data_IF_644331729968
#
_entry.id   IF_644331729968
#
_cell.length_a   1.000
_cell.length_b   1.000
_cell.length_c   1.000
_cell.angle_alpha   90.00
_cell.angle_beta   90.00
_cell.angle_gamma   90.00
#
_symmetry.space_group_name_H-M   'P 1'
#
loop_
_entity.id
_entity.type
_entity.pdbx_description
1 polymer ?
#
# COMPACT_ATOMS: atom_id res chain seq x y z
N UNK A 1 -23.29 -4.92 7.56
CA UNK A 1 -21.97 -4.81 7.88
C UNK A 1 -21.17 -4.70 6.85
N UNK A 2 -21.09 -3.56 6.82
CA UNK A 2 -20.15 -3.13 5.22
C UNK A 2 -18.79 -3.78 5.13
N UNK A 3 -18.87 -4.17 4.70
CA UNK A 3 -17.33 -4.78 3.57
C UNK A 3 -16.33 -3.30 3.35
N UNK A 4 -15.72 -2.85 3.73
CA UNK A 4 -14.72 -1.95 3.24
C UNK A 4 -14.21 -2.32 2.17
N UNK A 5 -14.26 -2.11 0.92
CA UNK A 5 -13.80 -2.59 -0.25
C UNK A 5 -12.21 -1.76 -0.46
N UNK A 6 -10.91 -2.17 0.64
CA UNK A 6 -9.83 -1.76 0.76
C UNK A 6 -9.68 -2.18 -0.43
N UNK A 7 -8.91 -0.74 -1.44
CA UNK A 7 -8.36 -1.01 -2.32
C UNK A 7 -7.12 -2.09 -3.16
N UNK A 8 -7.18 -2.81 -4.35
CA UNK A 8 -6.00 -3.41 -4.30
C UNK A 8 -4.68 -3.36 -4.74
N UNK A 9 -4.09 -2.23 -4.02
CA UNK A 9 -3.28 -1.32 -4.03
C UNK A 9 -1.81 -2.13 -3.19
N UNK A 10 -0.76 -2.20 -2.52
CA UNK A 10 0.20 -2.61 -2.09
C UNK A 10 1.42 -1.93 -2.71
N UNK A 11 2.58 -1.79 -1.31
CA UNK A 11 4.28 -1.40 -1.94
C UNK A 11 4.91 -2.64 -2.05
N UNK A 12 5.88 -1.81 -2.75
CA UNK A 12 7.37 -2.99 -2.63
C UNK A 12 8.22 -1.70 -2.34
N UNK A 13 8.79 -2.20 -1.69
CA UNK A 13 9.85 -1.61 -0.18
C UNK A 13 11.17 -1.60 -1.35
N UNK A 14 11.31 0.21 -1.21
CA UNK A 14 12.56 0.67 -1.96
C UNK A 14 13.36 1.23 -0.34
N UNK A 15 13.12 2.72 -0.51
CA UNK A 15 14.07 3.05 0.42
C UNK A 15 13.38 3.65 2.02
N UNK A 16 11.96 2.79 1.96
CA UNK A 16 11.30 2.58 2.70
C UNK A 16 10.65 3.93 3.72
N UNK A 17 10.68 4.85 2.64
CA UNK A 17 10.18 6.35 3.37
C UNK A 17 8.77 6.49 3.54
N UNK A 18 8.26 5.90 2.45
CA UNK A 18 6.51 6.17 1.84
C UNK A 18 5.86 5.32 2.85
N UNK A 19 6.09 4.27 2.97
CA UNK A 19 5.86 3.05 3.16
C UNK A 19 5.97 2.76 4.81
N UNK A 20 4.80 2.65 5.47
CA UNK A 20 4.54 2.36 6.72
C UNK A 20 4.93 1.01 6.80
N UNK A 21 5.05 0.35 7.70
CA UNK A 21 6.25 -1.02 8.33
C UNK A 21 4.33 -2.00 8.70
N UNK A 22 3.76 -1.08 9.40
CA UNK A 22 2.37 -1.76 10.11
C UNK A 22 1.21 -1.75 9.02
N UNK A 23 0.99 -0.80 8.64
CA UNK A 23 -0.58 -0.74 8.03
C UNK A 23 -0.29 -0.94 6.77
N UNK A 24 0.97 -0.92 6.10
CA UNK A 24 0.62 -0.83 4.50
C UNK A 24 0.93 -2.33 4.45
N UNK A 25 0.51 -2.87 2.91
CA UNK A 25 0.81 -3.82 2.18
C UNK A 25 1.88 -4.78 1.36
N UNK A 26 2.91 -4.41 2.52
CA UNK A 26 4.29 -4.28 1.29
C UNK A 26 5.28 -5.66 1.87
N UNK A 27 4.38 -6.77 3.17
CA UNK A 27 4.98 -7.95 3.01
C UNK A 27 3.73 -9.16 3.08
N UNK A 28 3.16 -9.22 1.83
CA UNK A 28 2.17 -9.67 1.40
C UNK A 28 0.96 -9.30 1.35
N UNK A 29 -0.20 -9.88 1.09
CA UNK A 29 -1.87 -9.52 0.74
C UNK A 29 -2.64 -8.30 1.79
N UNK A 30 -1.99 -8.21 2.83
CA UNK A 30 -2.68 -8.21 3.94
C UNK A 30 -2.20 -7.17 4.85
N UNK A 31 -1.78 -5.66 5.72
CA UNK A 31 -1.27 -5.29 6.24
C UNK A 31 -0.30 -5.91 7.78
N UNK A 32 0.47 -5.63 8.35
CA UNK A 32 1.12 -6.58 9.42
C UNK A 32 0.29 -6.45 10.72
N UNK A 33 -0.17 -4.83 10.49
CA UNK A 33 -1.09 -4.78 12.14
C UNK A 33 -2.66 -5.43 12.22
N UNK A 34 -2.72 -6.10 10.83
CA UNK A 34 -4.22 -7.21 10.54
C UNK A 34 -3.66 -8.62 10.91
N UNK A 35 -2.49 -8.96 10.35
CA UNK A 35 -2.08 -10.36 10.52
C UNK A 35 -1.41 -10.69 12.40
N UNK A 36 -0.73 -9.69 12.68
CA UNK A 36 -0.29 -9.62 13.69
C UNK A 36 -0.91 -8.60 14.55
N UNK A 37 -2.16 -8.53 15.22
CA UNK A 37 -3.03 -7.78 16.23
C UNK A 37 -2.49 -7.57 17.33
N UNK A 38 -1.82 -8.76 18.10
CA UNK A 38 -1.16 -8.41 19.34
C UNK A 38 0.30 -7.72 19.09
N UNK A 39 1.16 -7.86 18.38
CA UNK A 39 2.34 -7.57 18.52
C UNK A 39 1.64 -6.04 18.08
N UNK A 40 1.20 -5.37 17.14
CA UNK A 40 0.55 -4.49 16.65
C UNK A 40 -0.05 -3.28 18.36
N UNK A 41 -0.51 -4.10 19.12
CA UNK A 41 -0.57 -3.63 19.96
C UNK A 41 0.37 -3.20 21.38
N UNK A 42 1.50 -4.06 20.90
CA UNK A 42 2.56 -4.07 21.78
C UNK A 42 3.52 -2.75 21.15
N UNK A 43 3.11 -2.25 19.74
CA UNK A 43 4.37 -1.58 19.31
C UNK A 43 4.16 -0.02 19.98
N UNK A 44 5.45 0.46 20.30
CA UNK A 44 5.58 1.88 20.57
C UNK A 44 4.92 3.20 18.98
N UNK A 45 5.31 2.34 18.28
CA UNK A 45 5.70 3.17 16.96
C UNK A 45 4.46 2.68 15.91
N UNK A 46 3.22 2.88 16.39
CA UNK A 46 2.31 2.45 15.08
C UNK A 46 1.87 2.58 13.83
N UNK A 47 2.96 4.03 13.57
CA UNK A 47 3.22 5.15 12.21
C UNK A 47 4.54 4.68 12.26
N UNK A 48 5.09 3.58 12.43
CA UNK A 48 6.37 3.95 12.24
C UNK A 48 6.69 3.31 10.97
N UNK A 49 7.33 4.03 9.74
CA UNK A 49 7.96 3.48 8.56
C UNK A 49 8.85 2.65 8.79
N UNK A 50 8.77 1.84 7.20
CA UNK A 50 9.80 0.92 6.97
C UNK A 50 11.25 1.09 7.13
N UNK A 51 11.79 2.20 6.76
CA UNK A 51 13.35 2.82 6.85
C UNK A 51 13.61 3.37 8.27
N UNK A 52 12.46 3.45 9.17
CA UNK A 52 12.87 3.75 10.70
C UNK A 52 12.74 2.59 11.50
N UNK A 53 12.58 1.10 11.34
CA UNK A 53 12.49 -0.19 11.56
C UNK A 53 13.31 -1.16 11.10
N UNK A 54 14.07 -0.73 9.99
CA UNK A 54 15.36 -1.16 9.42
C UNK A 54 16.95 -0.85 9.71
N UNK A 55 17.61 -1.48 9.83
CA UNK A 55 18.92 -1.19 10.35
C UNK A 55 19.71 -1.73 9.06
N UNK A 56 20.51 -1.09 8.17
CA UNK A 56 21.34 -1.66 7.34
C UNK A 56 22.36 -2.52 8.06
N UNK A 57 22.41 -2.50 9.54
CA UNK A 57 24.14 -2.94 10.73
C UNK A 57 23.47 -4.36 10.78
N UNK A 58 24.02 -5.27 10.46
CA UNK A 58 23.58 -6.81 10.92
C UNK A 58 24.45 -7.56 10.15
N UNK A 59 25.30 -9.10 10.29
CA UNK A 59 25.38 -10.02 10.32
C UNK A 59 24.86 -10.25 8.52
N UNK A 60 23.94 -10.43 8.68
CA UNK A 60 23.28 -10.71 7.20
C UNK A 60 22.89 -9.67 5.91
N UNK A 61 23.54 -8.74 6.23
CA UNK A 61 23.17 -7.16 5.53
C UNK A 61 22.01 -6.76 5.97
N UNK A 62 21.98 -6.54 7.02
CA UNK A 62 20.19 -5.75 8.16
C UNK A 62 20.02 -6.52 8.87
N UNK A 63 18.94 -5.86 9.81
CA UNK A 63 18.31 -6.41 10.81
C UNK A 63 16.78 -5.64 10.76
N UNK A 64 16.08 -6.65 10.80
CA UNK A 64 14.44 -5.28 11.73
C UNK A 64 14.10 -5.57 12.95
N UNK A 65 14.09 -4.30 13.47
CA UNK A 65 14.00 -3.81 15.04
C UNK A 65 12.87 -3.27 15.09
N UNK A 66 11.91 -3.82 14.67
CA UNK A 66 10.16 -3.11 15.99
C UNK A 66 10.52 -2.80 17.09
N UNK A 67 9.94 -1.61 17.70
CA UNK A 67 9.78 -1.08 19.05
C UNK A 67 8.94 -1.60 19.92
N UNK A 68 9.05 -2.06 21.00
CA UNK A 68 7.60 -2.57 21.60
C UNK A 68 7.43 -2.64 23.04
N UNK A 69 6.73 -1.94 23.67
CA UNK A 69 6.40 -1.20 24.86
C UNK A 69 7.01 -1.90 26.19
N UNK A 70 6.39 -3.24 25.63
CA UNK A 70 6.96 -4.79 27.00
C UNK A 70 7.86 -5.68 26.18
N UNK A 71 8.30 -6.46 27.20
CA UNK A 71 8.91 -7.76 26.86
C UNK A 71 7.53 -8.64 26.42
N UNK A 72 7.78 -10.24 26.08
CA UNK A 72 6.75 -10.70 24.85
C UNK A 72 6.29 -11.60 25.80
N UNK A 73 4.98 -12.14 25.95
CA UNK A 73 4.43 -13.41 26.89
C UNK A 73 4.95 -14.78 25.85
N UNK A 74 4.61 -15.52 26.34
CA UNK A 74 4.97 -17.17 25.72
C UNK A 74 3.98 -16.99 24.35
N UNK A 75 3.05 -16.79 24.35
CA UNK A 75 1.96 -16.58 23.25
C UNK A 75 2.35 -15.74 22.46
N UNK A 76 3.09 -14.48 22.91
CA UNK A 76 3.29 -13.58 21.94
C UNK A 76 4.60 -14.01 20.80
N UNK A 77 5.49 -14.94 21.54
CA UNK A 77 6.71 -15.24 21.02
C UNK A 77 6.66 -15.53 19.88
N UNK A 78 5.92 -17.02 19.85
CA UNK A 78 5.35 -17.54 18.45
C UNK A 78 4.89 -16.60 17.66
N UNK A 79 3.81 -15.55 17.71
CA UNK A 79 3.62 -14.38 16.76
C UNK A 79 5.11 -14.19 16.16
N UNK A 80 5.75 -13.27 17.28
CA UNK A 80 6.89 -12.60 17.07
C UNK A 80 8.02 -13.34 15.81
N UNK A 81 8.17 -15.02 16.22
CA UNK A 81 8.76 -15.95 15.06
C UNK A 81 8.43 -15.91 13.82
N UNK A 82 7.10 -15.40 13.80
CA UNK A 82 6.22 -15.59 12.47
C UNK A 82 5.93 -14.53 11.92
N UNK A 83 6.45 -13.60 12.22
CA UNK A 83 6.69 -12.17 11.97
C UNK A 83 7.98 -12.21 11.13
N UNK A 84 9.01 -12.29 11.86
CA UNK A 84 10.25 -12.66 11.59
C UNK A 84 10.64 -13.74 10.22
N UNK A 85 10.00 -14.59 10.27
CA UNK A 85 9.75 -15.84 9.05
C UNK A 85 9.12 -14.33 7.69
N UNK A 86 7.69 -14.14 7.89
CA UNK A 86 7.30 -13.05 7.04
C UNK A 86 8.53 -11.71 6.37
N UNK A 87 9.27 -11.39 7.37
CA UNK A 87 10.33 -10.63 7.05
C UNK A 87 11.42 -11.04 6.17
N UNK A 88 11.74 -12.36 6.60
CA UNK A 88 12.62 -13.07 5.67
C UNK A 88 12.87 -12.90 4.88
N UNK A 89 14.22 -13.03 4.11
CA UNK A 89 14.75 -12.11 2.75
C UNK A 89 14.41 -10.70 2.40
N UNK A 90 13.38 -10.02 3.12
CA UNK A 90 13.46 -8.64 3.05
C UNK A 90 14.31 -7.50 3.30
N UNK A 91 14.37 -6.56 2.52
CA UNK A 91 15.37 -5.98 2.79
C UNK A 91 14.88 -4.65 2.01
N UNK A 92 15.35 -3.15 2.94
CA UNK A 92 15.59 -1.94 2.16
C UNK A 92 16.49 -1.54 1.52
N UNK A 93 16.61 -1.34 0.07
CA UNK A 93 17.20 -0.50 -0.37
C UNK A 93 17.18 0.79 -0.76
N UNK A 94 17.95 1.80 0.24
CA UNK A 94 18.37 2.95 -0.28
C UNK A 94 18.10 3.96 -1.66
N UNK A 95 19.17 3.14 -2.14
CA UNK A 95 19.04 3.69 -3.57
C UNK A 95 17.77 3.44 -4.19
N UNK A 96 16.64 2.94 -4.07
CA UNK A 96 15.47 2.68 -4.89
C UNK A 96 14.25 3.66 -4.50
N UNK A 97 13.17 4.40 -5.05
CA UNK A 97 11.86 4.51 -4.38
C UNK A 97 11.06 3.45 -3.98
N UNK A 98 10.36 3.86 -2.99
CA UNK A 98 9.03 3.14 -3.02
C UNK A 98 8.22 2.73 -4.00
N UNK A 99 7.35 1.86 -4.35
CA UNK A 99 6.73 1.64 -5.63
C UNK A 99 5.18 1.22 -5.15
N UNK A 100 4.41 2.03 -6.00
CA UNK A 100 2.82 1.06 -5.65
C UNK A 100 2.95 -0.18 -6.68
N UNK A 101 2.35 -1.06 -6.35
CA UNK A 101 1.81 -2.17 -6.95
C UNK A 101 0.26 -2.78 -6.48
N UNK A 102 0.02 -2.49 -8.03
CA UNK A 102 -2.01 -3.43 -8.03
C UNK A 102 -1.72 -4.88 -7.31
N UNK A 103 -2.90 -5.09 -6.66
CA UNK A 103 -2.76 -6.58 -6.26
C UNK A 103 -3.91 -7.23 -6.67
N UNK A 104 -4.64 -6.72 -8.25
CA UNK A 104 -5.65 -7.61 -8.78
C UNK A 104 -5.30 -8.77 -9.48
N UNK A 105 -5.50 -9.98 -9.14
CA UNK A 105 -5.28 -11.28 -9.39
C UNK A 105 -4.30 -11.85 -9.20
N UNK A 106 -4.03 -13.32 -8.86
CA UNK A 106 -2.95 -13.53 -8.88
C UNK A 106 -1.81 -13.91 -9.64
N UNK A 107 -1.97 -12.89 -10.96
CA UNK A 107 -1.48 -13.20 -12.17
C UNK A 107 -0.84 -12.63 -12.91
N UNK A 108 -1.06 -11.48 -12.14
CA UNK A 108 -0.71 -9.43 -12.67
C UNK A 108 -0.91 -9.27 -14.03
N UNK A 109 -1.78 -9.82 -14.19
CA UNK A 109 -2.58 -9.33 -15.40
C UNK A 109 -4.00 -8.16 -14.69
N UNK A 110 -3.50 -7.00 -15.46
CA UNK A 110 -4.69 -5.64 -15.11
C UNK A 110 -5.29 -6.10 -16.89
N UNK A 111 -7.01 -6.66 -15.91
CA UNK A 111 -7.98 -6.56 -16.52
C UNK A 111 -9.25 -5.33 -16.32
N UNK A 112 -9.06 -4.61 -16.93
CA UNK A 112 -9.87 -3.45 -17.50
C UNK A 112 -11.72 -3.79 -16.78
N UNK A 113 -11.85 -4.79 -17.21
CA UNK A 113 -13.30 -5.30 -15.88
C UNK A 113 -13.03 -5.24 -14.73
N UNK A 114 -11.89 -5.65 -13.87
CA UNK A 114 -11.82 -5.38 -12.46
C UNK A 114 -11.93 -3.92 -12.14
N UNK A 115 -11.13 -2.87 -12.97
CA UNK A 115 -11.12 -1.90 -12.92
C UNK A 115 -13.03 -1.45 -12.88
N UNK A 116 -13.68 -1.39 -13.64
CA UNK A 116 -14.91 -1.45 -13.70
C UNK A 116 -15.47 -1.83 -12.74
N UNK A 117 -15.29 -2.66 -12.29
CA UNK A 117 -16.04 -3.70 -11.19
C UNK A 117 -16.00 -2.71 -9.83
N UNK A 118 -14.43 -2.23 -9.37
CA UNK A 118 -14.22 -1.86 -8.14
C UNK A 118 -14.88 -0.28 -8.42
N UNK A 119 -14.93 0.39 -9.43
CA UNK A 119 -15.46 1.91 -9.88
C UNK A 119 -16.89 1.78 -9.52
N UNK A 120 -17.45 0.58 -10.12
CA UNK A 120 -18.98 -0.12 -9.81
C UNK A 120 -19.35 -0.18 -7.98
N UNK A 121 -18.64 -0.39 -7.26
CA UNK A 121 -18.64 -0.27 -5.86
C UNK A 121 -18.59 0.91 -5.21
N UNK A 122 -17.67 1.29 -5.83
CA UNK A 122 -18.22 2.94 -5.27
C UNK A 122 -18.63 3.94 -5.73
N UNK A 123 -19.73 3.17 -7.32
CA UNK A 123 -20.94 4.19 -7.50
C UNK A 123 -21.90 3.98 -6.61
N UNK A 124 -22.10 2.93 -5.74
CA UNK A 124 -23.14 2.58 -4.78
C UNK A 124 -23.27 3.72 -3.68
N UNK A 125 -22.10 4.21 -3.41
CA UNK A 125 -22.08 5.56 -2.31
C UNK A 125 -22.33 6.30 -3.40
N UNK A 126 -23.19 7.33 -2.72
CA UNK A 126 -24.07 8.50 -3.80
C UNK A 126 -22.67 9.39 -3.54
N UNK A 127 -22.31 9.67 -5.00
CA UNK A 127 -20.72 10.68 -5.70
C UNK A 127 -21.44 11.46 -6.14
N UNK A 128 -21.63 12.84 -5.72
CA UNK A 128 -22.06 13.72 -7.16
C UNK A 128 -21.71 13.79 -8.03
N UNK A 129 -21.83 13.07 -8.88
CA UNK A 129 -21.59 12.95 -10.35
C UNK A 129 -21.32 14.41 -11.20
N UNK A 130 -22.32 15.14 -10.84
CA UNK A 130 -22.60 16.62 -11.33
C UNK A 130 -21.57 17.39 -11.08
N UNK A 131 -20.10 17.50 -10.30
CA UNK A 131 -19.29 18.00 -10.24
C UNK A 131 -18.34 17.76 -11.27
N UNK A 132 -18.09 16.41 -11.75
CA UNK A 132 -16.93 16.24 -12.90
C UNK A 132 -17.49 16.23 -14.17
N UNK A 133 -19.18 16.15 -14.55
CA UNK A 133 -19.78 16.54 -15.69
C UNK A 133 -20.05 17.54 -15.97
N UNK A 134 -20.00 18.81 -15.11
CA UNK A 134 -20.44 20.07 -15.64
C UNK A 134 -18.92 20.14 -16.59
N UNK A 135 -20.05 19.95 -18.36
CA UNK A 135 -19.95 20.22 -19.34
C UNK A 135 -20.04 21.87 -19.36
N UNK A 136 -18.96 22.49 -19.07
CA UNK A 136 -18.85 23.82 -19.69
C UNK A 136 -17.54 24.15 -20.71
N UNK A 137 -17.52 23.29 -21.43
CA UNK A 137 -16.53 23.04 -23.06
C UNK A 137 -17.53 23.36 -23.64
N UNK A 138 -17.22 24.72 -24.36
CA UNK A 138 -17.87 24.79 -25.39
C UNK A 138 -17.34 24.17 -26.45
N UNK A 139 -17.97 23.50 -27.21
CA UNK A 139 -17.50 22.71 -28.76
C UNK A 139 -17.48 23.74 -29.87
N UNK A 140 -16.48 24.55 -30.10
CA UNK A 140 -16.20 25.10 -31.22
C UNK A 140 -15.08 24.74 -31.89
N UNK A 141 -14.89 23.82 -33.02
CA UNK A 141 -14.27 22.92 -34.23
C UNK A 141 -14.11 24.28 -34.69
N UNK A 142 -12.40 24.40 -35.05
CA UNK A 142 -11.73 25.82 -36.01
C UNK A 142 -11.68 24.89 -37.17
N UNK A 143 -12.07 26.46 -38.08
CA UNK A 143 -11.47 26.10 -39.27
C UNK A 143 -10.63 27.20 -39.86
N UNK A 144 -9.62 26.69 -40.05
CA UNK A 144 -8.45 27.61 -40.81
C UNK A 144 -8.74 27.78 -42.40
N UNK A 145 -9.33 29.00 -42.88
CA UNK A 145 -9.35 29.37 -44.40
C UNK A 145 -7.95 30.24 -44.73
N UNK A 146 -7.24 29.80 -45.18
CA UNK A 146 -6.53 30.83 -45.96
C UNK A 146 -6.56 30.98 -47.68
N UNK A 147 -6.61 32.18 -47.76
CA UNK A 147 -6.99 32.71 -49.28
C UNK A 147 -5.82 33.45 -49.83
N UNK A 148 -4.74 33.24 -50.38
CA UNK A 148 -3.30 34.49 -50.69
C UNK A 148 -3.48 34.66 -52.47
N UNK A 149 -4.15 35.86 -52.85
CA UNK A 149 -3.68 36.73 -53.52
C UNK A 149 -3.80 38.46 -53.40
#
# INVERSE_FOLDING_TARGET
MGHLVTPSFGFVVGDGKKVSFWKDKWCGTTPLCEVFPSLFALTISKEARVNEVWTAEGERGGSWTPRFNRPFNDWELEEVERLLCCLDGKKVRVDEEDRVRWMDSKDGDFLVKSLYRALQLVSLASFPLKIIWSSCVQPKLSFFEWEAS
#
